data_IF_306028041678
#
_entry.id   IF_306028041678
#
_cell.length_a   1.000
_cell.length_b   1.000
_cell.length_c   1.000
_cell.angle_alpha   90.00
_cell.angle_beta   90.00
_cell.angle_gamma   90.00
#
_symmetry.space_group_name_H-M   'P 1'
#
loop_
_entity.id
_entity.type
_entity.pdbx_description
1 polymer ?
#
# COMPACT_ATOMS: atom_id res chain seq x y z
N UNK A 1 -22.35 5.33 0.35
CA UNK A 1 -21.32 5.87 1.76
C UNK A 1 -20.64 7.02 1.88
N UNK A 2 -20.81 7.95 2.60
CA UNK A 2 -20.36 9.23 2.33
C UNK A 2 -18.76 9.06 3.27
N UNK A 3 -17.89 8.41 2.31
CA UNK A 3 -15.91 7.95 2.92
C UNK A 3 -15.69 9.75 3.31
N UNK A 4 -14.85 9.74 4.61
CA UNK A 4 -13.88 10.70 4.95
C UNK A 4 -12.85 10.63 4.46
N UNK A 5 -12.64 11.70 3.61
CA UNK A 5 -11.39 11.61 2.28
C UNK A 5 -10.20 11.77 3.16
N UNK A 6 -10.23 12.21 4.26
CA UNK A 6 -8.94 12.60 5.19
C UNK A 6 -8.61 11.52 5.89
N UNK A 7 -9.14 11.09 6.34
CA UNK A 7 -8.89 9.98 7.18
C UNK A 7 -8.35 8.55 6.10
N UNK A 8 -9.24 8.12 5.01
CA UNK A 8 -8.46 7.76 4.04
C UNK A 8 -7.84 7.98 3.26
N UNK A 9 -6.94 9.12 3.08
CA UNK A 9 -5.91 9.62 3.02
C UNK A 9 -5.03 8.81 3.81
N UNK A 10 -5.40 9.52 5.00
CA UNK A 10 -4.44 8.81 6.19
C UNK A 10 -3.96 6.63 6.31
N UNK A 11 -5.33 6.48 6.32
CA UNK A 11 -4.95 4.76 6.05
C UNK A 11 -4.39 4.95 4.30
N UNK A 12 -3.94 5.63 3.59
CA UNK A 12 -3.16 5.33 2.28
C UNK A 12 -1.81 5.65 2.31
N UNK A 13 -1.38 6.32 3.58
CA UNK A 13 0.16 6.82 3.90
C UNK A 13 0.48 5.41 4.97
N UNK A 14 -0.32 5.43 5.63
CA UNK A 14 -0.15 4.05 6.65
C UNK A 14 0.25 2.74 5.81
N UNK A 15 -0.35 2.82 4.96
CA UNK A 15 -0.61 1.58 4.05
C UNK A 15 1.09 1.46 3.61
N UNK A 16 1.55 2.81 2.51
CA UNK A 16 2.65 3.06 1.52
C UNK A 16 4.06 2.35 3.08
N UNK A 17 3.50 3.75 4.22
CA UNK A 17 4.69 3.59 4.91
C UNK A 17 5.17 2.15 5.81
N UNK A 18 4.58 1.30 5.68
CA UNK A 18 4.26 0.12 6.52
C UNK A 18 5.19 -0.71 5.24
N UNK A 19 4.30 -0.71 3.38
CA UNK A 19 5.16 -1.39 2.84
C UNK A 19 6.84 -0.85 2.46
N UNK A 20 6.80 0.47 2.96
CA UNK A 20 8.47 1.13 2.52
C UNK A 20 9.17 0.74 3.40
N UNK A 21 8.65 0.65 4.87
CA UNK A 21 9.40 0.03 5.72
C UNK A 21 9.91 -1.56 5.72
N UNK A 22 8.70 -2.12 5.57
CA UNK A 22 9.27 -4.02 5.28
C UNK A 22 9.83 -4.16 4.17
N UNK A 23 9.37 -3.58 2.86
CA UNK A 23 10.71 -3.70 1.46
C UNK A 23 12.05 -3.58 1.49
N UNK A 24 11.82 -2.23 2.52
CA UNK A 24 13.45 -2.01 2.68
C UNK A 24 14.30 -2.28 3.87
N UNK A 25 13.78 -3.21 4.70
CA UNK A 25 13.92 -4.42 5.48
C UNK A 25 14.84 -5.56 4.48
N UNK A 26 14.39 -5.85 3.13
CA UNK A 26 14.70 -6.86 2.08
C UNK A 26 15.27 -6.33 0.74
N UNK A 27 15.30 -4.91 1.02
CA UNK A 27 16.18 -4.74 -0.47
C UNK A 27 17.10 -3.14 0.28
N UNK A 28 18.17 -3.00 1.89
CA UNK A 28 18.39 -1.84 1.69
C UNK A 28 19.42 -1.04 1.21
N UNK A 29 19.91 -1.92 0.21
CA UNK A 29 20.45 -0.87 -0.40
C UNK A 29 20.13 -0.54 -2.03
N UNK A 30 18.85 -0.63 -2.20
CA UNK A 30 18.21 0.43 -3.20
C UNK A 30 17.52 1.77 -3.16
N UNK A 31 18.58 2.68 -3.39
CA UNK A 31 18.16 4.30 -3.03
C UNK A 31 17.00 4.48 -3.55
N UNK A 32 16.14 4.45 -4.62
CA UNK A 32 14.97 4.62 -5.18
C UNK A 32 14.04 3.21 -4.96
N UNK A 33 13.70 2.81 -3.83
CA UNK A 33 12.95 1.58 -3.44
C UNK A 33 11.34 2.19 -4.00
N UNK A 34 10.80 2.97 -3.38
CA UNK A 34 9.51 3.77 -3.93
C UNK A 34 9.05 3.41 -5.28
N UNK A 35 9.77 4.37 -5.91
CA UNK A 35 9.91 4.16 -7.66
C UNK A 35 9.98 2.89 -8.37
N UNK A 36 10.72 1.84 -7.71
CA UNK A 36 10.68 0.20 -8.08
C UNK A 36 9.29 -0.47 -7.62
N UNK A 37 9.07 0.09 -6.91
CA UNK A 37 7.73 -0.57 -5.96
C UNK A 37 6.50 -0.32 -6.72
N UNK A 38 6.67 1.47 -6.84
CA UNK A 38 5.42 2.09 -7.44
C UNK A 38 5.42 1.11 -9.30
N UNK A 39 6.55 1.30 -10.00
CA UNK A 39 6.42 0.98 -11.18
C UNK A 39 5.82 -0.65 -11.23
N UNK A 40 6.03 -1.41 -10.11
CA UNK A 40 5.54 -2.76 -10.42
C UNK A 40 4.17 -3.16 -10.17
N UNK A 41 3.79 -2.22 -9.08
CA UNK A 41 2.68 -2.16 -8.66
C UNK A 41 1.55 -1.83 -9.55
N UNK A 42 1.80 -0.44 -9.80
CA UNK A 42 0.95 -0.10 -10.79
C UNK A 42 -0.16 -0.75 -11.62
N UNK A 43 0.30 -1.68 -12.32
CA UNK A 43 -0.46 -2.63 -13.35
C UNK A 43 -0.87 -3.73 -12.53
N UNK A 44 -0.01 -4.63 -11.68
CA UNK A 44 -0.20 -5.61 -11.06
C UNK A 44 0.36 -5.83 -9.54
N UNK A 45 -0.54 -5.57 -8.44
CA UNK A 45 0.32 -5.87 -7.60
C UNK A 45 1.13 -7.09 -6.52
N UNK A 46 0.64 -7.99 -7.71
CA UNK A 46 1.54 -9.38 -7.51
C UNK A 46 2.87 -8.96 -7.83
N UNK A 47 3.18 -8.40 -8.74
CA UNK A 47 4.29 -8.22 -9.16
C UNK A 47 5.46 -7.53 -7.66
N UNK A 48 4.68 -7.39 -7.19
CA UNK A 48 5.86 -6.72 -5.47
C UNK A 48 6.71 -8.00 -5.03
N UNK A 49 5.00 -9.17 -4.51
CA UNK A 49 5.79 -10.57 -4.50
C UNK A 49 7.17 -11.18 -4.88
N UNK A 50 6.79 -10.87 -6.23
CA UNK A 50 8.52 -11.28 -7.13
C UNK A 50 8.82 -10.41 -6.69
N UNK A 51 9.30 -9.49 -6.63
CA UNK A 51 10.57 -8.16 -6.51
C UNK A 51 11.31 -8.50 -4.97
N UNK A 52 10.15 -8.44 -3.61
CA UNK A 52 10.35 -8.65 -2.57
C UNK A 52 10.70 -10.07 -2.58
N UNK A 53 10.52 -11.23 -3.55
CA UNK A 53 10.90 -12.64 -3.06
C UNK A 53 10.35 -13.14 -1.38
N UNK A 54 8.89 -12.46 -1.42
CA UNK A 54 8.64 -12.78 -0.33
C UNK A 54 7.20 -13.65 -0.33
N UNK A 55 6.62 -14.14 -0.98
CA UNK A 55 5.54 -15.04 -1.36
C UNK A 55 4.01 -14.43 -1.11
N UNK A 56 4.05 -13.12 -0.70
CA UNK A 56 3.01 -12.10 -1.21
C UNK A 56 3.10 -11.67 0.12
N UNK A 57 3.76 -11.56 1.36
CA UNK A 57 3.52 -11.40 2.36
C UNK A 57 3.35 -9.36 2.20
N UNK A 58 3.95 -9.09 2.15
CA UNK A 58 4.30 -7.49 1.99
C UNK A 58 2.98 -7.01 1.29
N UNK A 59 2.11 -7.63 -0.03
CA UNK A 59 0.67 -7.65 -0.47
C UNK A 59 -0.32 -8.10 0.49
N UNK A 60 -0.47 -9.25 1.39
CA UNK A 60 -1.56 -9.50 2.25
C UNK A 60 -1.37 -8.61 3.06
N UNK A 61 -0.19 -8.38 3.77
CA UNK A 61 0.09 -6.98 5.30
C UNK A 61 -1.13 -5.74 4.47
N UNK A 62 -0.50 -5.13 3.19
CA UNK A 62 -1.32 -3.89 2.37
C UNK A 62 -2.87 -4.46 2.26
N UNK A 63 -2.95 -5.29 2.07
CA UNK A 63 -4.58 -5.51 2.00
C UNK A 63 -5.03 -5.85 3.26
N UNK A 64 -4.65 -6.31 4.42
CA UNK A 64 -4.67 -6.53 6.13
C UNK A 64 -5.25 -5.13 6.45
N UNK A 65 -4.63 -3.98 6.41
CA UNK A 65 -4.05 -2.60 6.92
C UNK A 65 -5.97 -1.96 6.38
N UNK A 66 -5.82 -2.32 4.32
CA UNK A 66 -6.76 -1.67 4.17
C UNK A 66 -8.35 -2.07 4.81
N UNK A 67 -8.16 -3.65 4.82
CA UNK A 67 -9.21 -4.06 5.40
C UNK A 67 -9.54 -3.85 6.69
N UNK A 68 -8.41 -3.88 7.55
CA UNK A 68 -8.69 -3.39 9.51
C UNK A 68 -9.15 -2.00 8.96
N UNK A 69 -9.06 -1.01 8.53
CA UNK A 69 -9.30 0.14 8.59
C UNK A 69 -10.82 0.37 8.36
N UNK A 70 -11.07 -0.46 6.97
CA UNK A 70 -12.40 0.00 6.20
C UNK A 70 -13.56 -0.87 7.55
N UNK A 71 -12.78 -1.42 8.12
CA UNK A 71 -14.08 -2.55 8.99
C UNK A 71 -14.11 -1.58 10.44
N UNK A 72 -13.14 -0.78 10.96
CA UNK A 72 -12.91 -0.07 11.97
C UNK A 72 -13.97 1.24 11.74
N UNK A 73 -13.68 1.88 10.56
CA UNK A 73 -13.99 3.12 10.14
C UNK A 73 -15.48 3.09 10.03
N UNK A 74 -15.76 2.14 8.89
CA UNK A 74 -17.04 1.90 8.34
C UNK A 74 -17.98 0.79 8.64
N UNK A 75 -17.61 -0.38 9.57
CA UNK A 75 -18.03 -1.26 9.90
C UNK A 75 -18.89 -2.32 8.26
N UNK A 76 -17.90 -2.01 7.56
CA UNK A 76 -17.88 -2.56 6.03
C UNK A 76 -17.87 -3.86 6.49
N UNK A 77 -18.32 -5.39 5.88
CA UNK A 77 -18.04 -6.92 5.89
C UNK A 77 -18.64 -7.26 4.40
N UNK A 78 -18.24 -8.31 4.13
CA UNK A 78 -18.30 -9.04 3.06
C UNK A 78 -18.29 -8.72 1.37
N UNK A 79 -18.85 -8.73 0.28
CA UNK A 79 -18.36 -8.07 -0.86
C UNK A 79 -18.06 -6.80 -0.83
N UNK A 80 -18.80 -5.59 0.34
CA UNK A 80 -18.51 -4.28 -0.09
C UNK A 80 -17.05 -4.01 0.60
N UNK A 81 -16.55 -4.67 1.75
CA UNK A 81 -15.74 -4.58 2.40
C UNK A 81 -14.39 -5.25 1.41
N UNK A 82 -14.72 -5.50 0.34
CA UNK A 82 -13.71 -6.79 -0.61
C UNK A 82 -13.43 -5.41 -1.75
N UNK A 83 -14.71 -5.31 -1.85
CA UNK A 83 -14.65 -3.63 -2.99
C UNK A 83 -13.91 -2.75 -2.54
N UNK A 84 -14.03 -2.33 -1.42
CA UNK A 84 -14.10 -0.65 -1.17
C UNK A 84 -12.48 -1.26 -0.80
N UNK A 85 -11.84 -2.21 -0.29
CA UNK A 85 -10.38 -2.65 0.31
C UNK A 85 -9.88 -2.60 -1.24
N UNK A 86 -10.37 -3.21 -2.27
CA UNK A 86 -9.55 -2.88 -3.80
C UNK A 86 -9.26 -1.77 -4.39
N UNK A 87 -10.48 -0.81 -4.18
CA UNK A 87 -10.27 0.66 -4.08
C UNK A 87 -9.62 1.28 -3.55
N UNK A 88 -9.15 1.31 -1.55
CA UNK A 88 -8.35 1.88 -1.43
C UNK A 88 -6.67 0.83 -1.77
N UNK A 89 -6.92 0.12 -2.09
CA UNK A 89 -5.30 -0.19 -2.29
C UNK A 89 -4.75 0.33 -3.66
N UNK A 90 -6.06 0.61 -4.69
CA UNK A 90 -5.51 1.17 -5.65
C UNK A 90 -5.54 2.56 -5.47
N UNK A 91 -5.92 3.13 -4.08
CA UNK A 91 -5.76 4.81 -4.15
C UNK A 91 -4.37 4.80 -3.43
N UNK A 92 -3.79 3.68 -2.71
CA UNK A 92 -2.72 3.37 -2.54
C UNK A 92 -1.29 3.35 -2.93
N UNK A 93 -1.51 2.53 -3.92
CA UNK A 93 -0.73 2.57 -5.22
C UNK A 93 -0.32 3.65 -6.38
N UNK A 94 -1.67 4.29 -6.49
CA UNK A 94 -1.59 5.75 -6.69
C UNK A 94 -1.25 6.70 -5.98
N UNK A 95 -0.99 6.92 -4.59
CA UNK A 95 -0.46 7.29 -4.12
C UNK A 95 1.06 7.35 -4.13
N UNK A 96 1.46 6.23 -3.97
CA UNK A 96 3.34 5.77 -4.08
C UNK A 96 3.61 6.17 -5.19
N UNK A 97 3.31 6.17 -6.00
CA UNK A 97 2.85 6.81 -7.67
C UNK A 97 3.77 7.94 -7.32
N UNK A 98 2.65 9.09 -6.87
CA UNK A 98 2.64 9.99 -7.17
C UNK A 98 3.30 10.60 -5.87
N UNK A 99 3.99 10.30 -5.10
CA UNK A 99 4.85 10.36 -4.11
C UNK A 99 6.49 9.74 -3.87
N UNK A 100 6.82 8.96 -4.75
CA UNK A 100 7.91 7.92 -4.71
C UNK A 100 9.29 8.68 -4.53
N UNK A 101 9.68 9.92 -4.52
CA UNK A 101 10.68 11.00 -4.44
C UNK A 101 10.67 10.93 -2.84
N UNK A 102 9.57 11.16 -2.04
CA UNK A 102 9.07 11.85 -0.87
C UNK A 102 9.43 10.85 0.32
N UNK A 103 9.02 9.73 -0.33
CA UNK A 103 9.51 8.05 0.12
C UNK A 103 10.54 7.90 0.51
N UNK A 104 10.58 7.97 -0.73
CA UNK A 104 12.61 7.35 -1.18
C UNK A 104 13.32 8.40 0.26
N UNK A 105 13.29 9.63 0.27
CA UNK A 105 14.35 10.60 0.88
C UNK A 105 13.94 10.59 2.40
N UNK A 106 12.64 9.54 2.81
CA UNK A 106 12.18 10.10 4.07
C UNK A 106 12.80 8.64 4.97
N UNK A 107 13.67 7.60 3.75
CA UNK A 107 14.19 6.44 4.65
C UNK A 107 15.53 6.70 4.35
N UNK A 108 15.92 7.61 4.21
CA UNK A 108 17.67 8.02 3.83
C UNK A 108 18.28 8.48 5.14
#
# INVERSE_FOLDING_TARGET
>A
MKRDKKADEAAVVDMNDTLMDYAHKRQPHVEDLAEELANRAKDDLNAIDAYLKDGGEARKEYQAIAEGYLRDKYNLEGDELTTARDTLVQAAIHYLLGHTKALDDWQR
#
